data_IF_590721074548
#
_entry.id   IF_590721074548
#
_cell.length_a   1.000
_cell.length_b   1.000
_cell.length_c   1.000
_cell.angle_alpha   90.00
_cell.angle_beta   90.00
_cell.angle_gamma   90.00
#
_symmetry.space_group_name_H-M   'P 1'
#
loop_
_entity.id
_entity.type
_entity.pdbx_description
1 polymer ?
#
# COMPACT_ATOMS: atom_id res chain seq x y z
N UNK A 1 -2.99 24.11 -14.01
CA UNK A 1 -3.40 23.46 -12.86
C UNK A 1 -2.10 22.11 -13.00
N UNK A 2 -1.43 22.40 -11.51
CA UNK A 2 -0.20 20.84 -10.90
C UNK A 2 -0.68 20.05 -11.30
N UNK A 3 -0.11 19.24 -11.77
CA UNK A 3 -0.26 17.66 -12.05
C UNK A 3 -0.13 17.13 -10.24
N UNK A 4 -1.28 15.98 -10.16
CA UNK A 4 -1.29 15.45 -8.72
C UNK A 4 -0.55 14.15 -8.46
N UNK A 5 -0.33 13.70 -7.78
CA UNK A 5 0.62 12.57 -7.69
C UNK A 5 -0.13 11.85 -6.18
N UNK A 6 -0.88 11.12 -6.40
CA UNK A 6 -1.65 10.38 -5.30
C UNK A 6 -0.76 9.08 -4.55
N UNK A 7 -0.50 9.16 -3.49
CA UNK A 7 -0.24 8.07 -2.58
C UNK A 7 -1.15 7.08 -2.26
N UNK A 8 -1.08 5.73 -1.71
CA UNK A 8 -1.47 5.04 -0.84
C UNK A 8 -0.90 3.59 0.08
N UNK A 9 -1.41 3.40 1.49
CA UNK A 9 -0.81 2.28 1.46
C UNK A 9 -0.41 2.23 3.36
N UNK A 10 0.34 1.54 3.55
CA UNK A 10 0.21 0.81 5.35
C UNK A 10 1.20 2.69 6.10
N UNK A 11 2.11 1.97 7.32
CA UNK A 11 2.92 3.40 8.23
C UNK A 11 3.98 3.40 7.17
N UNK A 12 4.43 2.45 6.25
CA UNK A 12 5.59 3.15 5.83
C UNK A 12 5.72 3.97 4.64
N UNK A 13 4.62 3.82 3.58
CA UNK A 13 3.77 5.11 2.71
C UNK A 13 3.90 6.40 3.41
N UNK A 14 2.76 5.63 4.82
CA UNK A 14 2.74 7.11 5.56
C UNK A 14 4.01 7.10 5.71
N UNK A 15 5.05 7.34 6.22
CA UNK A 15 6.02 8.04 6.71
C UNK A 15 6.22 7.64 8.05
N UNK A 16 5.60 6.98 8.71
CA UNK A 16 5.85 6.68 10.27
C UNK A 16 7.11 6.46 10.83
N UNK A 17 7.45 7.17 11.59
CA UNK A 17 8.40 7.76 12.85
C UNK A 17 9.61 8.51 11.80
N UNK A 18 9.28 9.05 10.61
CA UNK A 18 10.09 9.96 10.27
C UNK A 18 9.50 11.10 9.67
N UNK A 19 10.29 12.12 9.81
CA UNK A 19 9.80 13.54 9.61
C UNK A 19 9.31 13.52 7.82
N UNK A 20 9.56 12.79 6.75
CA UNK A 20 8.97 12.77 5.71
C UNK A 20 8.38 11.98 5.26
N UNK A 21 7.92 11.37 4.13
CA UNK A 21 7.46 10.10 3.88
C UNK A 21 8.30 10.31 2.41
N UNK A 22 8.19 8.86 1.60
CA UNK A 22 9.41 9.42 -0.13
C UNK A 22 8.21 10.01 -0.65
N UNK A 23 6.99 10.13 -0.21
CA UNK A 23 5.47 10.72 -1.53
C UNK A 23 6.06 12.35 -1.70
N UNK A 24 6.88 12.73 -0.92
CA UNK A 24 7.21 13.92 -0.87
C UNK A 24 8.61 14.89 -1.84
N UNK A 25 9.47 13.43 -1.22
CA UNK A 25 10.54 14.00 -2.35
C UNK A 25 10.15 13.48 -4.21
N UNK A 26 9.51 12.32 -3.95
CA UNK A 26 9.30 11.65 -5.44
C UNK A 26 8.18 12.79 -5.93
N UNK A 27 7.26 13.38 -5.26
CA UNK A 27 5.97 14.15 -5.93
C UNK A 27 7.23 15.67 -6.77
N UNK A 28 8.10 15.84 -5.62
CA UNK A 28 8.93 17.05 -6.07
C UNK A 28 9.58 16.76 -7.63
N UNK A 29 10.37 15.41 -7.26
CA UNK A 29 11.28 15.43 -8.89
C UNK A 29 10.47 14.66 -9.83
N UNK A 30 9.16 14.40 -9.62
CA UNK A 30 8.08 14.21 -10.87
C UNK A 30 7.57 15.59 -11.29
N UNK A 31 7.74 16.74 -10.44
CA UNK A 31 7.19 17.83 -10.97
C UNK A 31 5.57 18.30 -10.40
N UNK A 32 5.20 17.56 -9.37
CA UNK A 32 3.79 17.37 -9.10
C UNK A 32 3.27 17.96 -7.61
N UNK A 33 2.19 18.14 -7.30
CA UNK A 33 2.04 17.94 -5.95
C UNK A 33 1.57 16.90 -5.89
N UNK A 34 1.59 16.53 -4.26
CA UNK A 34 1.17 15.10 -3.53
C UNK A 34 0.09 15.22 -2.93
N UNK A 35 -0.20 13.98 -2.56
CA UNK A 35 -1.57 13.67 -1.72
C UNK A 35 -1.47 12.33 -1.38
N UNK A 36 -1.09 12.21 -0.40
CA UNK A 36 -1.27 10.91 0.75
C UNK A 36 -2.00 10.67 1.90
N UNK A 37 -2.72 9.29 1.21
CA UNK A 37 -3.79 8.68 1.72
C UNK A 37 -3.51 7.98 2.77
N UNK A 38 -2.21 6.97 2.86
CA UNK A 38 -1.24 6.10 3.39
C UNK A 38 -1.67 6.52 4.95
N UNK A 39 -2.59 5.40 5.79
CA UNK A 39 -2.56 5.31 7.13
C UNK A 39 -1.88 4.11 7.47
N UNK A 40 -1.22 4.49 9.16
CA UNK A 40 -0.57 3.48 9.64
C UNK A 40 -1.47 2.25 9.71
N UNK A 41 -1.20 0.94 9.91
CA UNK A 41 -1.75 -0.32 9.71
C UNK A 41 -3.01 -0.22 9.04
N UNK A 42 -2.86 0.21 7.92
CA UNK A 42 -4.42 0.11 6.94
C UNK A 42 -4.13 -0.93 6.13
N UNK A 43 -5.26 -2.20 5.75
CA UNK A 43 -5.25 -2.91 4.77
C UNK A 43 -5.37 -2.68 3.21
N UNK A 44 -5.41 -3.70 2.69
CA UNK A 44 -5.62 -3.72 1.15
C UNK A 44 -6.41 -3.01 0.37
N UNK A 45 -7.68 -3.54 1.48
CA UNK A 45 -9.33 -3.06 1.03
C UNK A 45 -9.11 -1.53 1.34
N UNK A 46 -8.38 -0.91 2.34
CA UNK A 46 -8.51 0.36 2.48
C UNK A 46 -7.96 1.33 1.21
N UNK A 47 -6.89 0.78 1.09
CA UNK A 47 -5.69 1.29 -0.04
C UNK A 47 -6.86 1.56 -1.27
N UNK A 48 -7.25 0.39 -1.48
CA UNK A 48 -8.28 0.43 -3.07
C UNK A 48 -9.76 1.25 -2.77
N UNK A 49 -10.41 1.62 -1.74
CA UNK A 49 -11.47 1.85 -1.18
C UNK A 49 -11.69 3.34 -1.17
N UNK A 50 -10.12 4.08 -0.62
CA UNK A 50 -9.93 5.34 -0.50
C UNK A 50 -9.45 6.04 -1.69
N UNK A 51 -8.23 4.97 -2.46
CA UNK A 51 -7.60 5.35 -3.58
C UNK A 51 -8.92 5.92 -4.70
N UNK A 52 -10.10 4.77 -4.75
CA UNK A 52 -10.81 4.85 -5.79
C UNK A 52 -11.92 5.76 -5.55
N UNK A 53 -12.06 5.96 -4.14
CA UNK A 53 -13.09 7.35 -3.78
C UNK A 53 -12.42 8.57 -4.02
N UNK A 54 -11.13 8.96 -3.35
CA UNK A 54 -10.84 10.03 -3.73
C UNK A 54 -10.41 10.29 -5.88
N UNK A 55 -9.88 9.13 -6.09
CA UNK A 55 -10.09 9.39 -8.08
C UNK A 55 -11.50 9.62 -8.69
N UNK A 56 -12.62 9.19 -7.56
CA UNK A 56 -13.93 9.53 -8.16
C UNK A 56 -14.40 11.25 -8.05
N UNK A 57 -14.08 12.17 -7.05
CA UNK A 57 -14.22 13.34 -7.08
C UNK A 57 -12.99 14.34 -7.00
N UNK A 58 -12.03 13.77 -7.48
CA UNK A 58 -10.48 14.63 -7.47
C UNK A 58 -9.76 14.17 -8.32
N UNK A 59 -9.38 15.40 -9.46
CA UNK A 59 -8.08 15.29 -10.32
C UNK A 59 -7.03 14.41 -9.67
N UNK A 60 -6.61 13.40 -10.57
CA UNK A 60 -5.35 12.78 -10.13
C UNK A 60 -5.20 12.21 -11.40
N UNK A 61 -3.34 12.81 -11.38
CA UNK A 61 -2.48 12.47 -13.11
C UNK A 61 -1.88 10.84 -12.47
N UNK A 62 -1.28 10.93 -11.47
CA UNK A 62 -0.38 9.64 -11.42
C UNK A 62 -0.61 8.92 -9.67
N UNK A 63 -1.03 7.60 -9.63
CA UNK A 63 -1.07 7.07 -8.38
C UNK A 63 0.25 6.09 -7.75
N UNK A 64 0.55 6.19 -6.67
CA UNK A 64 1.50 5.32 -6.34
C UNK A 64 1.03 4.70 -4.92
N UNK A 65 1.01 3.33 -5.30
CA UNK A 65 0.14 2.59 -4.60
C UNK A 65 1.51 1.36 -3.64
N UNK A 66 1.99 1.40 -1.80
CA UNK A 66 2.37 0.44 -1.46
C UNK A 66 1.68 -0.45 -0.86
N UNK A 67 1.51 -1.87 -1.09
CA UNK A 67 0.67 -2.87 -0.78
C UNK A 67 1.05 -3.04 -0.02
N UNK A 68 0.44 -3.51 1.15
CA UNK A 68 0.84 -4.20 2.45
C UNK A 68 0.34 -5.87 2.91
N UNK A 69 0.78 -6.37 3.98
CA UNK A 69 0.33 -7.71 3.96
C UNK A 69 -0.99 -8.11 4.13
N UNK A 70 -1.87 -9.23 3.10
CA UNK A 70 -2.77 -9.91 3.41
C UNK A 70 -3.62 -9.80 4.54
N UNK A 71 -3.17 -10.14 5.34
CA UNK A 71 -3.31 -10.02 7.19
C UNK A 71 -4.16 -9.12 7.31
N UNK A 72 -3.99 -8.11 6.75
CA UNK A 72 -4.65 -7.10 7.57
C UNK A 72 -6.11 -6.43 6.56
N UNK A 73 -7.18 -6.24 7.04
CA UNK A 73 -8.66 -5.93 6.80
C UNK A 73 -9.09 -4.67 7.31
N UNK A 74 -10.49 -4.14 6.58
CA UNK A 74 -11.35 -3.36 7.48
C UNK A 74 -12.26 -4.27 7.59
N UNK A 75 -12.79 -3.43 8.80
CA UNK A 75 -14.34 -4.16 9.12
C UNK A 75 -15.00 -2.65 9.15
N UNK A 76 -16.52 -2.53 9.34
CA UNK A 76 -17.54 -1.54 9.88
C UNK A 76 -17.96 -2.74 10.65
N UNK A 77 -18.07 -1.36 11.93
CA UNK A 77 -18.51 -1.81 13.23
C UNK A 77 -19.55 -0.56 13.15
N UNK A 78 -20.82 -0.64 14.00
CA UNK A 78 -21.35 0.70 14.24
C UNK A 78 -20.81 1.96 13.49
N UNK A 79 -21.17 1.48 11.72
CA UNK A 79 -21.58 2.39 11.01
C UNK A 79 -19.56 3.11 10.66
N UNK A 80 -18.60 2.62 11.66
CA UNK A 80 -17.36 3.06 11.49
C UNK A 80 -16.54 1.89 10.87
N UNK A 81 -15.25 2.61 10.14
CA UNK A 81 -13.84 1.56 9.67
C UNK A 81 -12.92 1.34 10.73
N UNK A 82 -12.81 0.22 10.98
CA UNK A 82 -12.42 -0.22 11.86
C UNK A 82 -10.86 -1.36 11.19
N UNK A 83 -9.43 -0.72 11.72
CA UNK A 83 -8.42 -1.66 11.12
C UNK A 83 -8.05 -3.17 11.89
N UNK A 84 -8.51 -4.27 11.19
CA UNK A 84 -7.94 -5.48 11.98
C UNK A 84 -7.08 -5.80 11.08
N UNK A 85 -6.21 -6.25 12.07
CA UNK A 85 -4.82 -7.15 11.58
C UNK A 85 -4.33 -8.71 12.39
N UNK A 86 -4.05 -9.25 12.39
CA UNK A 86 -3.71 -10.84 13.03
C UNK A 86 -2.65 -10.01 14.55
N UNK A 87 -3.40 -10.92 15.96
CA UNK A 87 -2.73 -10.20 17.07
C UNK A 87 -3.50 -8.82 17.58
N UNK A 88 -4.18 -8.31 16.71
CA UNK A 88 -4.29 -6.78 16.83
C UNK A 88 -5.39 -6.78 17.84
N UNK A 89 -5.19 -5.66 18.53
CA UNK A 89 -6.21 -5.21 19.72
C UNK A 89 -6.95 -3.91 19.65
N UNK A 90 -7.97 -4.20 19.96
CA UNK A 90 -8.99 -2.88 20.06
C UNK A 90 -8.43 -2.04 20.84
N UNK A 91 -8.43 -0.54 20.23
CA UNK A 91 -7.92 0.38 21.02
C UNK A 91 -9.28 1.01 22.04
N UNK A 92 -8.77 1.47 23.74
CA UNK A 92 -9.49 2.09 24.98
C UNK A 92 -11.02 2.83 24.70
N UNK A 93 -10.10 3.33 23.19
CA UNK A 93 -10.68 4.61 23.23
C UNK A 93 -11.93 4.70 21.83
N UNK A 94 -12.18 3.29 21.28
CA UNK A 94 -13.49 2.79 20.92
C UNK A 94 -14.64 2.45 21.53
N UNK A 95 -16.07 3.41 20.86
CA UNK A 95 -17.61 2.58 21.30
C UNK A 95 -17.68 1.04 20.93
N UNK A 96 -18.46 0.37 22.46
CA UNK A 96 -18.32 -1.13 22.25
C UNK A 96 -17.15 -1.81 22.03
N UNK A 97 -15.84 -1.01 22.56
CA UNK A 97 -14.47 -2.22 22.21
C UNK A 97 -14.76 -3.80 22.65
N UNK A 98 -15.99 -3.95 23.27
CA UNK A 98 -16.32 -5.39 23.86
C UNK A 98 -15.87 -6.20 23.22
N UNK A 99 -17.64 -5.93 21.92
CA UNK A 99 -18.20 -6.55 21.22
C UNK A 99 -17.15 -6.54 19.81
N UNK A 100 -16.48 -5.12 19.59
CA UNK A 100 -15.64 -5.29 18.33
C UNK A 100 -14.09 -6.25 18.39
N UNK A 101 -13.85 -6.65 19.65
CA UNK A 101 -12.46 -7.47 20.57
C UNK A 101 -13.06 -8.50 19.66
N UNK A 102 -14.34 -9.23 20.41
CA UNK A 102 -15.10 -10.35 19.73
C UNK A 102 -14.88 -10.56 18.47
N UNK A 103 -15.29 -9.69 17.38
CA UNK A 103 -15.14 -9.73 16.09
C UNK A 103 -13.57 -9.72 15.94
N UNK A 104 -12.93 -9.29 16.68
CA UNK A 104 -11.37 -9.53 16.01
C UNK A 104 -10.98 -10.86 16.12
N UNK A 105 -11.18 -11.28 17.91
CA UNK A 105 -11.03 -12.54 18.00
C UNK A 105 -11.68 -13.79 17.39
N UNK A 106 -13.33 -13.79 16.47
CA UNK A 106 -13.82 -14.22 15.80
C UNK A 106 -13.04 -14.22 14.21
N UNK A 107 -12.72 -13.33 13.79
CA UNK A 107 -11.90 -12.85 12.62
C UNK A 107 -10.13 -14.05 12.93
N UNK A 108 -9.69 -13.75 13.79
CA UNK A 108 -8.43 -14.25 14.30
C UNK A 108 -8.54 -15.73 14.12
N UNK A 109 -9.64 -16.52 14.18
CA UNK A 109 -9.91 -17.78 14.51
C UNK A 109 -10.31 -17.97 13.04
N UNK A 110 -11.05 -17.29 12.19
CA UNK A 110 -11.47 -17.79 11.14
C UNK A 110 -10.44 -17.73 10.31
N UNK A 111 -9.39 -16.73 10.44
CA UNK A 111 -8.53 -16.38 9.49
C UNK A 111 -7.20 -17.63 9.65
N UNK A 112 -7.14 -18.40 10.22
CA UNK A 112 -6.22 -19.52 10.30
C UNK A 112 -5.63 -20.05 9.25
N UNK A 113 -6.39 -20.14 8.20
CA UNK A 113 -6.12 -20.43 6.57
C UNK A 113 -5.88 -19.02 5.74
N UNK A 114 -5.70 -18.40 6.02
CA UNK A 114 -5.51 -16.72 5.95
C UNK A 114 -4.57 -16.98 3.85
N UNK A 115 -3.25 -17.76 4.19
CA UNK A 115 -2.47 -17.65 3.35
C UNK A 115 -2.95 -17.72 2.37
N UNK A 116 -3.76 -18.83 1.57
CA UNK A 116 -4.28 -18.78 0.38
C UNK A 116 -5.16 -17.37 -0.06
N UNK A 117 -6.41 -17.80 0.94
CA UNK A 117 -7.78 -16.99 0.39
C UNK A 117 -6.96 -15.24 0.86
N UNK A 118 -6.72 -14.62 1.86
CA UNK A 118 -5.77 -13.38 2.20
C UNK A 118 -5.49 -12.88 0.51
N UNK A 119 -4.23 -13.86 -0.15
CA UNK A 119 -3.38 -13.86 -1.22
C UNK A 119 -4.44 -13.91 -2.06
N UNK A 120 -5.28 -14.61 -2.66
CA UNK A 120 -6.52 -14.53 -3.60
C UNK A 120 -7.10 -13.16 -3.67
N UNK A 121 -7.72 -12.74 -2.25
CA UNK A 121 -8.34 -11.64 -2.47
C UNK A 121 -7.53 -9.86 -2.45
N UNK A 122 -6.06 -10.26 -1.88
CA UNK A 122 -4.95 -9.04 -2.42
C UNK A 122 -4.96 -8.67 -4.07
N UNK A 123 -4.58 -9.87 -5.04
CA UNK A 123 -4.52 -10.27 -6.30
C UNK A 123 -5.75 -9.31 -6.87
N UNK A 124 -6.65 -9.98 -6.34
CA UNK A 124 -7.98 -9.39 -7.19
C UNK A 124 -8.23 -7.93 -6.81
N UNK A 125 -7.95 -7.16 -5.60
CA UNK A 125 -7.91 -5.85 -5.38
C UNK A 125 -6.84 -5.26 -5.97
N UNK A 126 -5.74 -5.73 -6.17
CA UNK A 126 -4.90 -5.24 -7.17
C UNK A 126 -5.26 -4.85 -8.17
N UNK A 127 -5.96 -6.11 -9.31
CA UNK A 127 -6.64 -5.92 -10.75
C UNK A 127 -7.90 -5.14 -10.67
N UNK A 128 -8.19 -5.26 -9.30
CA UNK A 128 -9.52 -3.82 -9.56
C UNK A 128 -8.95 -3.30 -9.71
N UNK A 129 -8.19 -2.15 -8.80
CA UNK A 129 -7.72 -1.06 -8.68
C UNK A 129 -6.75 -0.66 -10.17
N UNK A 130 -5.92 -1.27 -10.56
CA UNK A 130 -5.53 -1.46 -11.64
C UNK A 130 -6.34 -1.30 -12.91
N UNK A 131 -7.24 -1.90 -12.92
CA UNK A 131 -8.43 -2.01 -14.25
C UNK A 131 -9.12 -0.55 -13.98
N UNK A 132 -9.28 0.28 -13.07
CA UNK A 132 -10.33 0.92 -12.54
C UNK A 132 -9.35 2.07 -13.17
N UNK A 133 -7.51 1.91 -12.33
CA UNK A 133 -6.89 3.08 -13.38
C UNK A 133 -6.81 3.29 -14.49
N UNK A 134 -6.58 2.13 -15.26
CA UNK A 134 -6.14 2.14 -16.81
C UNK A 134 -7.58 2.78 -17.25
N UNK A 135 -8.88 2.10 -16.89
CA UNK A 135 -10.13 3.05 -17.31
C UNK A 135 -10.39 4.16 -17.34
N UNK A 136 -9.78 4.67 -16.83
CA UNK A 136 -9.61 6.41 -16.37
C UNK A 136 -8.71 7.14 -16.97
N UNK A 137 -7.54 6.44 -17.80
CA UNK A 137 -6.50 7.21 -17.91
C UNK A 137 -4.97 7.45 -17.20
N UNK A 138 -5.45 7.23 -15.89
CA UNK A 138 -4.57 7.35 -14.76
C UNK A 138 -3.55 6.42 -15.21
N UNK A 139 -2.22 7.30 -14.67
CA UNK A 139 -1.04 6.47 -14.69
C UNK A 139 -0.67 5.99 -13.29
N UNK A 140 -0.11 4.95 -12.74
CA UNK A 140 0.16 4.58 -11.76
C UNK A 140 1.41 3.89 -11.52
N UNK A 141 2.08 3.42 -10.20
CA UNK A 141 3.31 2.38 -9.97
C UNK A 141 2.69 1.51 -8.78
N UNK A 142 2.62 -0.06 -8.47
CA UNK A 142 2.37 -0.46 -7.94
C UNK A 142 3.74 -1.42 -7.23
N UNK A 143 4.15 -1.50 -5.85
CA UNK A 143 4.81 -2.35 -5.49
C UNK A 143 4.41 -2.98 -3.99
N UNK A 144 5.21 -3.68 -3.57
CA UNK A 144 4.81 -3.99 -2.58
C UNK A 144 5.80 -3.50 -1.12
N UNK A 145 5.03 -2.94 -0.21
CA UNK A 145 6.07 -2.21 0.89
C UNK A 145 6.56 -3.18 1.64
N UNK A 146 5.72 -3.92 1.95
CA UNK A 146 6.00 -4.52 2.93
C UNK A 146 5.81 -6.28 2.81
N UNK A 147 6.34 -7.52 3.09
CA UNK A 147 6.27 -9.00 2.49
C UNK A 147 6.77 -9.14 1.36
N UNK A 148 7.70 -10.34 0.97
CA UNK A 148 7.77 -10.82 -0.46
C UNK A 148 6.89 -12.44 -0.46
N UNK A 149 5.69 -12.06 -0.55
CA UNK A 149 4.60 -12.96 -0.55
C UNK A 149 4.00 -13.90 -1.93
N UNK A 150 4.64 -13.35 -2.79
CA UNK A 150 4.23 -13.56 -4.02
C UNK A 150 5.54 -14.99 -5.14
N UNK A 151 6.51 -15.86 -4.32
CA UNK A 151 7.24 -16.43 -5.18
C UNK A 151 7.08 -17.81 -5.51
N UNK A 152 5.66 -18.42 -4.33
CA UNK A 152 5.42 -19.28 -4.43
C UNK A 152 3.52 -19.34 -5.04
N UNK A 153 3.08 -18.58 -5.61
CA UNK A 153 1.75 -18.13 -5.41
C UNK A 153 1.41 -18.64 -7.45
N UNK A 154 0.94 -19.47 -7.36
CA UNK A 154 -0.37 -20.35 -8.37
C UNK A 154 -1.53 -19.53 -8.39
N UNK A 155 -1.76 -18.50 -9.12
CA UNK A 155 -2.93 -17.90 -9.46
C UNK A 155 -2.99 -17.27 -10.50
N UNK A 156 -4.17 -17.73 -11.36
CA UNK A 156 -4.50 -17.22 -12.32
C UNK A 156 -4.06 -15.80 -12.96
N UNK A 157 -4.52 -14.51 -11.53
CA UNK A 157 -4.67 -13.32 -11.72
C UNK A 157 -2.98 -12.76 -11.58
N UNK A 158 -2.15 -13.67 -11.23
CA UNK A 158 -0.69 -13.26 -11.14
C UNK A 158 0.33 -12.97 -12.29
N UNK A 159 0.10 -13.73 -13.30
CA UNK A 159 0.61 -13.57 -14.83
C UNK A 159 0.09 -12.27 -15.29
N UNK A 160 -0.73 -11.39 -15.26
CA UNK A 160 -1.52 -10.74 -15.76
C UNK A 160 -0.64 -9.59 -14.61
N UNK A 161 -0.43 -9.48 -13.85
CA UNK A 161 0.19 -8.52 -12.45
C UNK A 161 1.36 -8.38 -12.59
N UNK A 162 2.52 -9.95 -12.65
CA UNK A 162 3.96 -9.98 -13.36
C UNK A 162 4.34 -9.19 -15.03
N UNK A 163 3.57 -9.35 -15.54
CA UNK A 163 3.59 -8.46 -17.14
C UNK A 163 3.31 -7.24 -16.65
N UNK A 164 2.95 -6.25 -15.55
CA UNK A 164 2.39 -5.39 -15.63
C UNK A 164 4.11 -4.09 -15.28
N UNK A 165 4.20 -4.09 -16.24
CA UNK A 165 5.62 -2.63 -16.11
C UNK A 165 5.53 -1.85 -15.27
N UNK A 166 4.34 -1.70 -14.51
CA UNK A 166 4.00 -0.36 -13.92
C UNK A 166 3.71 -1.38 -12.18
N UNK A 167 4.07 -2.25 -12.26
CA UNK A 167 4.09 -3.61 -11.05
C UNK A 167 5.31 -4.31 -10.45
N UNK A 168 5.63 -4.16 -9.22
CA UNK A 168 7.27 -4.21 -9.08
C UNK A 168 6.52 -5.63 -7.59
N UNK A 169 6.27 -6.86 -8.23
CA UNK A 169 5.39 -8.01 -7.49
C UNK A 169 6.57 -8.56 -6.40
N UNK A 170 7.90 -8.55 -6.74
CA UNK A 170 8.60 -9.32 -5.73
C UNK A 170 9.54 -8.54 -4.97
N UNK A 171 9.61 -7.51 -4.94
CA UNK A 171 10.95 -6.72 -4.27
C UNK A 171 9.35 -6.38 -2.83
N UNK A 172 10.01 -6.53 -1.58
CA UNK A 172 9.84 -5.79 -0.55
C UNK A 172 10.08 -4.58 -0.35
N UNK A 173 9.76 -3.00 -1.28
CA UNK A 173 10.63 -2.55 -1.01
C UNK A 173 11.63 -1.82 0.41
N UNK A 174 10.22 -1.47 1.42
CA UNK A 174 10.91 -1.42 2.81
C UNK A 174 12.02 -2.52 3.60
N UNK A 175 11.53 -3.98 3.59
CA UNK A 175 12.31 -5.00 3.60
C UNK A 175 13.93 -5.28 2.93
N UNK A 176 13.98 -4.62 2.08
CA UNK A 176 15.15 -4.46 1.06
C UNK A 176 15.92 -3.67 1.46
N UNK A 177 15.47 -2.43 1.85
CA UNK A 177 15.95 -1.30 2.65
C UNK A 177 16.51 -1.59 3.88
N UNK A 178 15.90 -2.03 4.96
CA UNK A 178 15.68 -2.34 5.90
C UNK A 178 17.61 -3.64 6.02
N UNK A 179 17.57 -4.08 4.65
CA UNK A 179 18.63 -5.30 5.10
C UNK A 179 20.12 -4.64 4.41
N UNK A 180 20.17 -3.10 3.78
CA UNK A 180 20.97 -2.69 3.59
C UNK A 180 21.33 -1.82 3.74
N UNK A 181 20.62 -0.72 5.04
CA UNK A 181 20.79 0.40 6.37
C UNK A 181 20.02 0.09 7.23
N UNK A 182 20.30 -1.05 8.02
CA UNK A 182 20.00 -1.10 9.11
C UNK A 182 19.85 -0.49 10.27
N UNK A 183 21.06 0.58 10.11
CA UNK A 183 21.22 1.64 10.95
C UNK A 183 20.24 3.09 10.74
N UNK A 184 19.08 2.80 10.11
CA UNK A 184 18.20 4.01 9.48
C UNK A 184 17.09 3.26 9.56
N UNK A 185 16.76 2.31 10.20
CA UNK A 185 15.13 1.83 10.58
C UNK A 185 15.34 2.35 12.25
N UNK A 186 13.97 2.06 12.73
CA UNK A 186 13.27 2.09 14.24
C UNK A 186 13.32 0.53 14.76
N UNK A 187 12.95 0.39 16.08
CA UNK A 187 12.76 -0.68 16.60
C UNK A 187 11.22 -1.53 16.05
N UNK A 188 10.19 -0.02 15.31
CA UNK A 188 9.35 -0.83 14.83
C UNK A 188 9.13 -0.87 13.04
N UNK A 189 10.40 -1.23 13.17
CA UNK A 189 11.00 -1.37 11.58
C UNK A 189 10.48 -0.15 10.46
N UNK A 190 10.85 1.02 10.78
CA UNK A 190 10.14 2.15 10.20
C UNK A 190 11.28 2.61 9.44
N UNK A 191 11.81 3.29 8.13
CA UNK A 191 12.78 3.55 7.53
C UNK A 191 12.30 5.26 8.48
N UNK A 192 14.26 5.86 8.50
CA UNK A 192 14.37 7.10 8.54
C UNK A 192 13.44 7.65 7.67
N UNK A 193 14.54 9.18 7.18
CA UNK A 193 14.42 10.38 6.11
C UNK A 193 15.11 9.56 5.47
N UNK A 194 16.70 9.43 5.50
CA UNK A 194 17.62 8.52 4.49
C UNK A 194 16.89 7.38 3.72
N UNK A 195 15.89 6.87 4.30
CA UNK A 195 15.17 5.60 3.52
C UNK A 195 14.06 5.98 2.74
N UNK A 196 13.79 6.52 2.99
CA UNK A 196 12.47 7.57 2.57
C UNK A 196 13.15 8.13 0.96
N UNK A 197 14.75 9.14 1.28
CA UNK A 197 15.02 9.78 0.18
C UNK A 197 15.50 8.36 -0.75
N UNK A 198 16.35 7.61 -0.33
CA UNK A 198 16.69 6.51 -1.29
C UNK A 198 15.35 5.76 -2.39
N UNK A 199 14.09 5.30 -1.47
CA UNK A 199 12.99 5.33 -2.29
C UNK A 199 12.51 5.94 -3.45
N UNK A 200 12.00 7.42 -2.55
CA UNK A 200 11.28 7.75 -4.02
C UNK A 200 12.93 8.29 -5.30
N UNK A 201 13.84 7.56 -5.08
CA UNK A 201 14.65 7.83 -6.01
C UNK A 201 15.14 6.42 -7.20
N UNK A 202 14.90 5.71 -6.32
CA UNK A 202 14.43 4.25 -6.99
C UNK A 202 12.99 4.90 -7.85
N UNK A 203 12.28 4.86 -7.04
CA UNK A 203 10.84 4.69 -7.70
C UNK A 203 10.86 5.48 -8.42
N UNK A 204 11.16 7.10 -9.21
CA UNK A 204 11.71 7.91 -9.56
C UNK A 204 12.18 7.51 -10.53
N UNK A 205 13.64 6.63 -10.58
CA UNK A 205 14.12 5.87 -11.90
C UNK A 205 13.23 4.70 -12.58
N UNK A 206 12.21 4.37 -11.97
CA UNK A 206 11.57 3.08 -12.63
C UNK A 206 10.09 4.00 -13.31
N UNK A 207 9.51 4.93 -12.64
CA UNK A 207 8.94 5.56 -13.47
C UNK A 207 9.13 5.98 -14.79
N UNK A 208 10.55 6.99 -14.53
CA UNK A 208 11.33 7.60 -15.62
C UNK A 208 11.70 6.95 -17.02
N UNK A 209 11.95 5.48 -16.54
CA UNK A 209 12.25 4.19 -17.57
C UNK A 209 11.07 4.07 -18.19
N UNK A 210 9.77 3.62 -17.83
CA UNK A 210 9.21 3.48 -18.22
C UNK A 210 8.11 3.99 -18.66
N UNK A 211 8.45 5.43 -18.97
CA UNK A 211 7.76 6.22 -19.47
C UNK A 211 8.89 6.82 -20.81
N UNK A 212 9.80 6.87 -20.63
CA UNK A 212 10.74 6.37 -22.43
C UNK A 212 10.35 5.51 -22.84
N UNK A 213 9.94 4.30 -22.93
CA UNK A 213 9.45 3.36 -23.43
C UNK A 213 8.05 3.39 -24.07
N UNK A 214 7.27 4.35 -23.90
CA UNK A 214 6.06 5.36 -24.86
C UNK A 214 6.17 5.98 -25.65
N UNK A 215 7.99 6.47 -25.76
CA UNK A 215 7.95 7.55 -26.71
C UNK A 215 8.56 7.07 -27.94
#
# INVERSE_FOLDING_TARGET
>A
MAKILLANGCSHVAGSESPISFVKPLSEKMGMESVNLALPGGGNDRIVRTTINHCLTNKVDFVVVGWTTYERQEVIFNEEWHHFGLGRQVPDNVNNKEQLQKLFDFMSLYCCNWNTLGLERTLIQQLTLKSFLENRGIDYLFFNAWNKFYEDVQHPAFPELLNDKYYKPFNAIFEDYEELMPEHYSELHHGNEHVHKAIAEELYEQISRTTKQRT
#
